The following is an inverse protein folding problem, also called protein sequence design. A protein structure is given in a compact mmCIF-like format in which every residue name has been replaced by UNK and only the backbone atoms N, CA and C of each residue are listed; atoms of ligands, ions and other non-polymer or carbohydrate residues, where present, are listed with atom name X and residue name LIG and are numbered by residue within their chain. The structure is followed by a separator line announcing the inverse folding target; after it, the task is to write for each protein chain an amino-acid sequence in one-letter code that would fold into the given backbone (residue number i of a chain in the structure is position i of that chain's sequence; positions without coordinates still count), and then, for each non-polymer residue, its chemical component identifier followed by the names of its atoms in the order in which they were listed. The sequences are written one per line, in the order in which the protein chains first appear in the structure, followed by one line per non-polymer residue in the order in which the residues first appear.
data_IF_549158915887
#
_entry.id   IF_549158915887
#
_cell.length_a   1.000
_cell.length_b   1.000
_cell.length_c   1.000
_cell.angle_alpha   90.00
_cell.angle_beta   90.00
_cell.angle_gamma   90.00
#
_symmetry.space_group_name_H-M   'P 1'
#
loop_
_entity.id
_entity.type
_entity.pdbx_description
1 polymer ?
#
# COMPACT_ATOMS: atom_id res chain seq x y z
N UNK A 1 -76.85 -8.52 18.40
CA UNK A 1 -75.85 -7.14 19.13
C UNK A 1 -75.03 -7.63 20.20
N UNK A 2 -73.96 -7.52 19.97
CA UNK A 2 -72.69 -8.00 20.88
C UNK A 2 -72.79 -6.88 21.84
N UNK A 3 -73.11 -6.58 23.15
CA UNK A 3 -73.51 -6.29 24.42
C UNK A 3 -71.72 -5.66 24.38
N UNK A 4 -71.54 -4.30 24.11
CA UNK A 4 -69.86 -3.52 24.61
C UNK A 4 -69.82 -3.93 26.14
N UNK A 5 -68.45 -4.84 25.76
CA UNK A 5 -67.82 -5.00 26.76
C UNK A 5 -67.13 -4.03 27.87
N UNK A 6 -68.17 -3.95 29.33
CA UNK A 6 -68.17 -3.10 29.90
C UNK A 6 -67.11 -3.03 30.52
N UNK A 7 -66.13 -1.33 30.63
CA UNK A 7 -64.86 -1.42 30.52
C UNK A 7 -64.97 -0.46 32.18
N UNK A 8 -64.32 -1.13 33.07
CA UNK A 8 -64.25 -1.04 34.55
C UNK A 8 -62.87 -0.15 34.74
N UNK A 9 -63.10 1.51 35.12
CA UNK A 9 -61.63 1.99 35.58
C UNK A 9 -61.01 1.19 36.82
N UNK A 10 -59.66 1.47 36.99
CA UNK A 10 -58.67 0.86 38.02
C UNK A 10 -59.28 1.07 39.36
N UNK A 11 -59.71 2.54 39.35
CA UNK A 11 -59.91 2.82 40.82
C UNK A 11 -61.80 2.38 41.18
N UNK A 12 -62.83 2.37 40.34
CA UNK A 12 -63.51 1.57 40.23
C UNK A 12 -63.20 0.24 40.98
N UNK A 13 -62.55 -0.62 40.27
CA UNK A 13 -62.10 -2.10 40.59
C UNK A 13 -61.72 -2.11 42.10
N UNK A 14 -60.58 -0.57 42.41
CA UNK A 14 -60.28 -1.11 43.71
C UNK A 14 -61.24 -0.63 45.18
N UNK A 15 -61.94 0.25 44.27
CA UNK A 15 -63.52 0.68 45.26
C UNK A 15 -64.17 -0.30 45.38
N UNK A 16 -64.93 -1.47 44.58
CA UNK A 16 -65.74 -2.42 44.34
C UNK A 16 -64.76 -3.63 45.15
N UNK A 17 -63.76 -4.08 45.53
CA UNK A 17 -62.78 -4.96 46.34
C UNK A 17 -63.20 -4.80 47.42
N UNK A 18 -62.39 -3.44 48.39
CA UNK A 18 -62.71 -2.60 49.48
C UNK A 18 -64.02 -2.90 49.42
N UNK A 19 -65.35 -2.85 49.39
CA UNK A 19 -66.19 -2.85 49.59
C UNK A 19 -66.69 -4.56 49.72
N UNK A 20 -66.57 -5.14 48.77
CA UNK A 20 -66.55 -6.85 49.02
C UNK A 20 -65.86 -7.30 50.56
N UNK A 21 -64.68 -6.48 50.56
CA UNK A 21 -64.10 -6.96 52.18
C UNK A 21 -64.95 -6.73 53.31
N UNK A 22 -64.80 -5.31 53.07
CA UNK A 22 -65.96 -4.63 54.43
C UNK A 22 -66.85 -5.49 54.46
N UNK A 23 -68.24 -5.81 53.81
CA UNK A 23 -69.26 -7.00 53.65
C UNK A 23 -68.77 -8.11 54.06
N UNK A 24 -67.84 -8.87 53.62
CA UNK A 24 -67.44 -10.08 53.63
C UNK A 24 -68.53 -11.10 52.72
N UNK A 25 -69.21 -10.42 51.58
CA UNK A 25 -69.88 -10.58 50.61
C UNK A 25 -69.51 -10.68 49.26
N UNK A 26 -69.44 -11.23 48.24
CA UNK A 26 -68.96 -11.06 46.74
C UNK A 26 -70.36 -10.95 46.03
N UNK A 27 -71.96 -11.42 46.93
CA UNK A 27 -73.07 -10.93 45.88
C UNK A 27 -73.48 -9.70 46.32
N UNK A 28 -73.29 -9.13 47.87
CA UNK A 28 -73.63 -7.78 47.94
C UNK A 28 -73.42 -7.02 47.48
N UNK A 29 -72.34 -6.66 47.70
CA UNK A 29 -70.96 -5.88 46.61
C UNK A 29 -71.19 -6.03 44.87
N UNK A 30 -71.91 -6.92 44.78
CA UNK A 30 -71.96 -6.91 43.54
C UNK A 30 -72.71 -5.90 42.90
N UNK A 31 -74.17 -6.28 43.92
CA UNK A 31 -75.53 -5.97 43.89
C UNK A 31 -75.94 -4.71 44.06
N UNK A 32 -74.89 -3.63 44.91
CA UNK A 32 -74.86 -2.41 45.46
C UNK A 32 -74.05 -1.29 44.21
N UNK A 33 -73.20 -2.74 43.52
CA UNK A 33 -72.44 -1.39 42.83
C UNK A 33 -73.16 -1.68 41.07
N UNK A 34 -74.16 -2.11 41.16
CA UNK A 34 -74.89 -3.21 39.71
C UNK A 34 -74.15 -3.57 39.22
N UNK A 35 -73.07 -4.66 39.39
CA UNK A 35 -72.35 -5.13 38.45
C UNK A 35 -72.33 -6.75 38.53
N UNK A 36 -72.18 -7.64 37.87
CA UNK A 36 -72.40 -8.94 37.68
C UNK A 36 -71.31 -9.84 38.84
N UNK A 37 -71.63 -10.58 39.92
CA UNK A 37 -71.12 -11.75 40.76
C UNK A 37 -69.25 -11.80 40.48
N UNK A 38 -69.84 -12.58 39.44
CA UNK A 38 -68.03 -13.00 38.53
C UNK A 38 -67.26 -11.89 38.11
N UNK A 39 -67.32 -10.42 38.20
CA UNK A 39 -66.74 -9.41 38.37
C UNK A 39 -65.76 -9.73 39.02
N UNK A 40 -66.03 -9.15 40.88
CA UNK A 40 -65.80 -8.78 42.08
C UNK A 40 -65.24 -10.23 42.75
N UNK A 41 -65.88 -11.47 42.13
CA UNK A 41 -64.74 -12.82 42.01
C UNK A 41 -63.41 -12.98 41.79
N UNK A 42 -63.41 -12.31 40.22
CA UNK A 42 -62.33 -12.32 39.34
C UNK A 42 -61.21 -11.19 40.33
N UNK A 43 -61.50 -10.11 40.15
CA UNK A 43 -61.25 -8.82 41.02
C UNK A 43 -60.21 -8.64 42.18
N UNK A 44 -61.27 -9.80 42.87
CA UNK A 44 -60.45 -10.59 44.48
C UNK A 44 -59.38 -11.52 44.00
N UNK A 45 -59.56 -12.31 43.48
CA UNK A 45 -58.77 -13.51 43.09
C UNK A 45 -56.98 -12.70 42.74
N UNK A 46 -57.37 -11.34 41.50
CA UNK A 46 -56.29 -10.67 41.10
C UNK A 46 -55.68 -9.98 42.30
N UNK A 47 -56.50 -9.40 43.01
CA UNK A 47 -56.36 -8.50 44.32
C UNK A 47 -55.48 -9.68 45.54
N UNK A 48 -55.92 -11.07 45.31
CA UNK A 48 -55.08 -11.57 46.75
C UNK A 48 -53.77 -12.10 45.71
N UNK A 49 -53.22 -12.04 44.49
CA UNK A 49 -52.07 -12.60 44.09
C UNK A 49 -51.29 -11.12 43.90
N UNK A 50 -52.08 -10.14 43.33
CA UNK A 50 -51.11 -8.94 43.27
C UNK A 50 -51.21 -7.30 44.08
N UNK A 51 -52.13 -7.73 45.05
CA UNK A 51 -52.33 -6.88 45.80
C UNK A 51 -52.89 -5.43 45.37
N UNK A 52 -52.46 -4.39 45.54
CA UNK A 52 -52.76 -2.89 44.56
C UNK A 52 -52.20 -2.90 43.19
N UNK A 53 -51.40 -3.73 43.10
CA UNK A 53 -50.56 -3.73 41.41
C UNK A 53 -51.72 -4.78 40.79
N UNK A 54 -52.61 -4.89 40.84
CA UNK A 54 -53.56 -5.89 40.12
C UNK A 54 -54.24 -5.02 38.83
N UNK A 55 -54.39 -3.84 39.24
CA UNK A 55 -54.76 -2.54 38.34
C UNK A 55 -54.02 -1.77 37.77
N UNK A 56 -52.95 -2.57 37.41
CA UNK A 56 -52.05 -1.25 36.56
C UNK A 56 -52.08 -0.86 35.28
N UNK A 57 -53.21 -1.19 35.12
CA UNK A 57 -53.38 -0.71 33.50
C UNK A 57 -53.05 -1.30 32.29
N UNK A 58 -53.53 -0.57 31.31
CA UNK A 58 -53.22 -1.59 29.82
C UNK A 58 -51.54 -2.00 29.79
N UNK A 59 -50.81 -2.49 29.61
CA UNK A 59 -49.29 -2.29 29.16
C UNK A 59 -48.71 -2.81 30.08
N UNK A 60 -48.95 -2.41 31.52
CA UNK A 60 -48.29 -2.90 32.74
C UNK A 60 -47.82 -4.24 33.29
N UNK A 61 -47.10 -4.69 33.42
CA UNK A 61 -47.33 -6.43 34.07
C UNK A 61 -47.28 -6.08 35.54
N UNK A 62 -48.31 -6.76 36.15
CA UNK A 62 -49.02 -7.00 37.72
C UNK A 62 -47.98 -7.55 38.49
N UNK A 63 -47.48 -7.05 39.43
CA UNK A 63 -46.35 -7.13 40.24
C UNK A 63 -47.19 -6.71 41.61
N UNK A 64 -46.59 -7.57 42.95
CA UNK A 64 -47.11 -7.71 43.97
C UNK A 64 -46.65 -5.58 44.26
N UNK A 65 -46.87 -5.04 44.94
CA UNK A 65 -46.12 -3.97 45.16
C UNK A 65 -44.79 -4.40 45.97
N UNK A 66 -44.54 -4.76 46.77
CA UNK A 66 -43.65 -4.98 47.44
C UNK A 66 -42.13 -5.96 46.99
N UNK A 67 -42.98 -6.53 45.81
CA UNK A 67 -41.78 -7.23 44.78
C UNK A 67 -41.85 -5.76 43.42
N UNK A 68 -42.33 -5.04 43.52
CA UNK A 68 -42.32 -3.94 42.05
C UNK A 68 -40.30 -3.80 42.16
N UNK A 69 -40.04 -3.02 43.54
CA UNK A 69 -38.63 -3.07 43.07
C UNK A 69 -37.82 -4.01 42.85
N UNK A 70 -37.89 -5.13 43.59
CA UNK A 70 -37.55 -5.89 43.02
C UNK A 70 -37.38 -6.61 41.21
N UNK A 71 -38.61 -6.43 40.69
CA UNK A 71 -38.81 -6.42 39.72
C UNK A 71 -38.15 -5.79 38.63
N UNK A 72 -38.14 -4.51 38.77
CA UNK A 72 -37.53 -3.40 38.26
C UNK A 72 -35.99 -3.31 38.14
N UNK A 73 -35.28 -3.70 39.10
CA UNK A 73 -34.16 -3.88 39.32
C UNK A 73 -33.48 -4.91 38.21
N UNK A 74 -34.33 -6.26 39.02
CA UNK A 74 -34.34 -7.55 37.75
C UNK A 74 -34.01 -6.95 36.39
N UNK A 75 -35.25 -6.39 36.05
CA UNK A 75 -35.09 -5.96 34.99
C UNK A 75 -33.83 -4.74 34.22
N UNK A 76 -33.25 -4.15 35.08
CA UNK A 76 -32.43 -3.15 34.92
C UNK A 76 -31.33 -4.05 34.73
N UNK A 77 -31.19 -4.69 35.76
CA UNK A 77 -30.04 -6.15 35.76
C UNK A 77 -29.72 -6.79 34.51
N UNK A 78 -30.71 -7.49 34.13
CA UNK A 78 -31.07 -7.96 32.46
C UNK A 78 -30.19 -6.90 31.64
N UNK A 79 -30.70 -6.19 31.54
CA UNK A 79 -30.61 -4.84 30.20
C UNK A 79 -29.14 -4.74 30.41
N UNK A 80 -28.61 -4.04 31.77
CA UNK A 80 -27.07 -3.83 32.04
C UNK A 80 -25.83 -5.60 31.57
N UNK A 81 -26.61 -6.35 31.98
CA UNK A 81 -25.60 -7.73 31.41
C UNK A 81 -25.67 -7.59 30.13
N UNK A 82 -26.79 -8.13 29.39
CA UNK A 82 -26.88 -8.08 27.80
C UNK A 82 -25.87 -6.98 27.30
N UNK A 83 -26.23 -5.96 28.02
CA UNK A 83 -25.31 -4.88 27.22
C UNK A 83 -24.07 -4.83 27.44
N UNK A 84 -23.75 -5.50 28.36
CA UNK A 84 -22.16 -5.63 28.44
C UNK A 84 -21.75 -6.57 28.03
N UNK A 85 -22.39 -7.98 27.56
CA UNK A 85 -22.16 -9.54 27.01
C UNK A 85 -22.58 -8.83 25.72
N UNK A 86 -22.77 -7.51 24.59
CA UNK A 86 -22.76 -7.21 23.41
C UNK A 86 -21.45 -6.44 23.69
N UNK A 87 -20.79 -5.50 24.33
CA UNK A 87 -19.62 -5.05 24.75
C UNK A 87 -18.94 -5.88 24.41
N UNK A 88 -18.73 -6.71 25.19
CA UNK A 88 -17.44 -7.71 25.45
C UNK A 88 -17.06 -8.42 24.39
N UNK A 89 -18.15 -9.01 23.26
CA UNK A 89 -18.03 -9.52 22.02
C UNK A 89 -17.63 -8.61 21.06
N UNK A 90 -17.99 -7.21 21.05
CA UNK A 90 -18.29 -6.73 20.36
C UNK A 90 -16.79 -6.06 20.30
N UNK A 91 -15.62 -5.90 21.18
CA UNK A 91 -14.56 -5.38 21.74
C UNK A 91 -13.61 -5.16 20.60
N UNK A 92 -13.07 -6.66 20.05
CA UNK A 92 -12.71 -6.64 19.24
C UNK A 92 -12.73 -6.24 17.73
N UNK A 93 -13.83 -5.81 17.61
CA UNK A 93 -14.15 -4.92 16.27
C UNK A 93 -14.03 -3.37 16.85
N UNK A 94 -14.76 -2.81 17.47
CA UNK A 94 -14.64 -1.95 17.88
C UNK A 94 -13.67 -0.75 17.53
N UNK A 95 -12.45 -1.33 17.29
CA UNK A 95 -10.96 -0.83 17.21
C UNK A 95 -10.77 -0.54 15.93
N UNK A 96 -11.30 -1.33 14.78
CA UNK A 96 -10.86 -1.71 13.67
C UNK A 96 -12.11 -0.64 12.70
N UNK A 97 -12.95 -0.06 13.34
CA UNK A 97 -13.83 1.27 12.93
C UNK A 97 -15.42 0.56 12.19
N UNK A 98 -16.07 1.58 12.01
CA UNK A 98 -17.70 0.93 11.47
C UNK A 98 -17.88 -0.15 10.45
N UNK A 99 -16.54 -0.50 10.15
CA UNK A 99 -17.22 -2.01 9.16
C UNK A 99 -16.82 -3.08 9.50
N UNK A 100 -16.16 -3.15 10.70
CA UNK A 100 -15.75 -4.28 11.71
C UNK A 100 -17.19 -4.41 12.26
N UNK A 101 -17.81 -3.18 13.06
CA UNK A 101 -18.80 -3.23 13.74
C UNK A 101 -20.16 -3.82 12.62
N UNK A 102 -20.06 -3.63 11.56
CA UNK A 102 -20.87 -4.00 10.60
C UNK A 102 -21.30 -5.12 11.00
N UNK A 103 -20.24 -5.59 10.42
CA UNK A 103 -19.28 -6.83 10.10
C UNK A 103 -20.22 -7.82 11.48
N UNK A 104 -20.08 -7.23 12.62
CA UNK A 104 -19.96 -8.02 13.97
C UNK A 104 -21.38 -7.98 14.31
N UNK A 105 -22.25 -6.82 13.73
CA UNK A 105 -23.85 -7.14 13.48
C UNK A 105 -24.20 -7.66 12.67
N UNK A 106 -23.73 -8.21 11.58
CA UNK A 106 -24.44 -8.77 10.55
C UNK A 106 -23.96 -10.56 11.18
N UNK A 107 -23.17 -10.94 11.82
CA UNK A 107 -22.70 -11.72 12.58
C UNK A 107 -23.74 -11.91 13.46
N UNK A 108 -24.08 -11.63 14.11
CA UNK A 108 -24.33 -11.40 15.96
C UNK A 108 -26.07 -11.67 15.89
N UNK A 109 -26.29 -11.25 14.72
CA UNK A 109 -27.78 -10.80 14.05
C UNK A 109 -28.79 -12.32 14.73
N UNK A 110 -28.14 -13.16 15.20
CA UNK A 110 -29.47 -14.79 15.54
C UNK A 110 -29.23 -14.30 17.19
N UNK A 111 -28.48 -13.70 17.67
CA UNK A 111 -28.06 -13.82 19.13
C UNK A 111 -28.90 -12.80 19.73
N UNK A 112 -28.19 -11.81 18.90
CA UNK A 112 -28.80 -9.95 19.75
C UNK A 112 -30.18 -9.50 18.37
N UNK A 113 -30.75 -8.76 19.00
CA UNK A 113 -31.57 -7.71 18.64
C UNK A 113 -30.70 -6.93 17.86
N UNK A 114 -31.11 -6.30 16.54
CA UNK A 114 -30.43 -5.25 16.29
C UNK A 114 -30.79 -3.72 16.56
N UNK A 115 -32.04 -3.77 16.93
CA UNK A 115 -32.30 -2.14 17.61
C UNK A 115 -31.05 -1.89 18.93
N UNK A 116 -30.93 -3.21 19.30
CA UNK A 116 -29.91 -3.34 20.85
C UNK A 116 -28.25 -2.76 20.68
N UNK A 117 -28.49 -4.03 19.56
CA UNK A 117 -27.10 -3.95 19.38
C UNK A 117 -26.60 -2.11 18.59
N UNK A 118 -26.88 -2.13 17.61
CA UNK A 118 -27.31 -1.12 17.26
C UNK A 118 -26.68 0.42 18.08
N UNK A 119 -27.86 0.18 19.57
CA UNK A 119 -27.96 1.43 20.74
C UNK A 119 -26.67 0.76 21.72
N UNK A 120 -26.12 -0.41 21.63
CA UNK A 120 -24.93 -0.18 22.67
C UNK A 120 -23.70 -0.15 21.76
N UNK A 121 -23.66 -0.11 20.72
CA UNK A 121 -22.64 -0.15 19.54
C UNK A 121 -22.30 1.37 18.78
N UNK A 122 -23.64 2.60 19.85
CA UNK A 122 -23.72 4.06 18.89
C UNK A 122 -23.27 3.61 17.63
N UNK A 123 -24.46 3.01 16.65
CA UNK A 123 -24.55 3.14 15.46
C UNK A 123 -25.80 3.33 14.82
N UNK A 124 -26.14 4.50 13.83
CA UNK A 124 -27.56 4.32 13.30
C UNK A 124 -28.07 3.56 12.57
N UNK A 125 -28.96 2.39 12.83
CA UNK A 125 -29.77 1.56 12.17
C UNK A 125 -29.94 1.95 10.64
N UNK A 126 -30.09 3.42 10.30
CA UNK A 126 -29.97 4.01 8.64
C UNK A 126 -28.76 3.39 8.19
N UNK A 127 -27.83 3.45 9.04
CA UNK A 127 -26.09 3.50 8.20
C UNK A 127 -25.47 2.21 8.48
N UNK A 128 -26.17 1.27 8.82
CA UNK A 128 -26.10 -0.57 8.64
C UNK A 128 -26.92 -0.74 7.38
N UNK A 129 -28.21 -0.10 7.67
CA UNK A 129 -28.96 -0.79 6.15
C UNK A 129 -28.48 -0.66 4.72
N UNK A 130 -27.62 0.56 4.94
CA UNK A 130 -27.14 0.92 3.88
C UNK A 130 -25.98 0.41 3.15
N UNK A 131 -25.07 0.26 4.17
CA UNK A 131 -24.29 -0.90 4.31
C UNK A 131 -24.42 -2.26 4.07
N UNK A 132 -25.55 -2.94 4.47
CA UNK A 132 -26.16 -4.07 4.53
C UNK A 132 -26.59 -4.10 2.77
N UNK A 133 -26.50 -3.43 2.58
CA UNK A 133 -27.71 -3.19 0.89
C UNK A 133 -26.48 -2.76 -0.04
N UNK A 134 -25.69 -2.49 0.13
CA UNK A 134 -24.52 -2.03 -0.90
C UNK A 134 -23.31 -2.15 -0.76
N UNK A 135 -23.30 -2.62 0.41
CA UNK A 135 -21.82 -3.02 0.46
C UNK A 135 -21.00 -2.12 0.59
N UNK A 136 -19.53 -2.02 0.39
CA UNK A 136 -18.34 -1.35 0.10
C UNK A 136 -18.86 0.12 -0.44
N UNK A 137 -18.82 1.16 -0.28
CA UNK A 137 -19.09 2.65 -1.09
C UNK A 137 -18.17 2.27 -2.57
N UNK A 138 -18.23 2.68 -3.76
CA UNK A 138 -17.61 2.96 -5.11
C UNK A 138 -16.18 3.45 -4.77
N UNK A 139 -16.11 4.58 -3.76
CA UNK A 139 -14.75 5.27 -3.87
C UNK A 139 -14.21 4.40 -2.49
N UNK A 140 -14.87 3.83 -1.76
CA UNK A 140 -13.82 2.97 -1.44
C UNK A 140 -13.42 1.94 -1.70
N UNK A 141 -14.25 0.69 -2.46
CA UNK A 141 -13.72 0.14 -3.75
C UNK A 141 -12.58 0.77 -4.54
N UNK A 142 -12.56 1.94 -4.96
CA UNK A 142 -11.90 2.45 -6.30
C UNK A 142 -10.47 2.62 -5.41
N UNK A 143 -10.79 2.98 -3.69
CA UNK A 143 -9.44 3.21 -2.55
C UNK A 143 -8.67 1.91 -2.96
N UNK A 144 -9.42 1.07 -2.35
CA UNK A 144 -8.91 -0.35 -1.85
C UNK A 144 -8.46 -0.79 -3.32
N UNK A 145 -8.71 -0.95 -4.97
CA UNK A 145 -8.34 -1.38 -5.98
C UNK A 145 -6.86 -0.57 -6.20
N UNK A 146 -7.06 0.78 -6.08
CA UNK A 146 -5.64 1.28 -6.31
C UNK A 146 -4.85 1.05 -5.13
N UNK A 147 -4.81 0.98 -3.74
CA UNK A 147 -3.84 0.14 -2.98
C UNK A 147 -3.21 -1.13 -3.64
N UNK A 148 -3.96 -1.96 -4.19
CA UNK A 148 -3.70 -2.91 -4.79
C UNK A 148 -3.16 -2.72 -6.02
N UNK A 149 -3.07 -2.01 -6.64
CA UNK A 149 -2.33 -1.48 -7.99
C UNK A 149 -1.18 -0.61 -7.62
N UNK A 150 -0.94 -0.05 -6.40
CA UNK A 150 0.54 0.42 -6.20
C UNK A 150 1.19 -0.35 -4.99
N UNK A 151 0.35 -1.49 -4.14
CA UNK A 151 1.48 -2.67 -4.00
C UNK A 151 1.94 -3.43 -5.00
N UNK A 152 0.86 -4.13 -6.09
CA UNK A 152 1.38 -4.97 -7.67
C UNK A 152 2.94 -4.03 -7.98
N UNK A 153 2.54 -2.68 -8.58
CA UNK A 153 3.77 -2.24 -8.44
C UNK A 153 4.98 -2.26 -8.04
N UNK A 154 4.84 -1.51 -6.86
CA UNK A 154 6.27 -1.83 -6.03
C UNK A 154 6.85 -3.09 -5.52
N UNK A 155 6.23 -4.06 -5.12
CA UNK A 155 6.59 -5.76 -5.41
C UNK A 155 6.96 -6.28 -7.10
N UNK A 156 6.64 -5.97 -7.98
CA UNK A 156 7.26 -6.14 -9.67
C UNK A 156 8.58 -5.60 -9.85
N UNK A 157 8.47 -3.95 -9.22
CA UNK A 157 9.50 -3.37 -8.97
C UNK A 157 11.39 -3.75 -8.15
N UNK A 158 10.51 -4.97 -7.65
CA UNK A 158 11.15 -5.54 -6.28
C UNK A 158 11.71 -4.60 -5.39
N UNK A 159 10.62 -3.66 -4.79
CA UNK A 159 10.61 -2.65 -4.31
C UNK A 159 11.46 -1.34 -4.09
N UNK A 160 12.17 -1.30 -5.46
CA UNK A 160 12.56 -0.02 -6.19
C UNK A 160 12.42 1.11 -6.64
N UNK A 161 11.06 1.08 -6.83
CA UNK A 161 10.13 2.17 -7.03
C UNK A 161 9.71 3.13 -5.96
N UNK A 162 9.52 3.98 -5.80
CA UNK A 162 9.22 5.16 -5.38
C UNK A 162 7.66 5.30 -5.51
N UNK A 163 7.51 6.61 -4.75
CA UNK A 163 5.82 7.02 -5.00
C UNK A 163 5.80 8.25 -6.54
N UNK A 164 6.99 8.45 -6.69
CA UNK A 164 6.93 9.35 -7.92
C UNK A 164 7.05 8.39 -9.17
N UNK A 165 8.07 7.16 -9.07
CA UNK A 165 7.57 6.32 -9.85
C UNK A 165 6.60 5.60 -10.12
N UNK A 166 5.93 5.07 -8.80
CA UNK A 166 4.79 4.59 -8.86
C UNK A 166 3.16 5.67 -9.97
N UNK A 167 3.57 6.96 -8.90
CA UNK A 167 2.42 7.67 -9.94
C UNK A 167 2.44 8.11 -11.36
N UNK A 168 4.07 8.36 -12.15
CA UNK A 168 4.15 8.05 -13.29
C UNK A 168 3.50 6.72 -14.18
N UNK A 169 3.65 5.79 -13.55
CA UNK A 169 3.13 4.34 -14.20
C UNK A 169 1.53 4.52 -14.08
N UNK A 170 1.13 4.42 -12.61
CA UNK A 170 -0.51 4.64 -12.30
C UNK A 170 -0.74 5.67 -13.64
N UNK A 171 0.00 6.65 -13.44
CA UNK A 171 -0.68 7.72 -14.69
C UNK A 171 -1.08 7.08 -16.38
N UNK A 172 0.43 6.55 -16.52
CA UNK A 172 -0.10 5.88 -17.96
C UNK A 172 -1.11 4.66 -17.57
N UNK A 173 -1.37 4.04 -16.44
CA UNK A 173 -2.75 3.04 -16.79
C UNK A 173 -3.93 4.17 -16.58
N UNK A 174 -3.65 5.25 -17.05
CA UNK A 174 -4.95 6.17 -16.72
C UNK A 174 -5.50 6.51 -15.12
N UNK A 175 -5.01 6.50 -14.42
CA UNK A 175 -5.58 6.84 -13.02
C UNK A 175 -5.28 8.44 -12.63
N UNK A 176 -4.77 9.12 -13.63
CA UNK A 176 -4.62 10.73 -13.24
C UNK A 176 -4.70 11.22 -11.63
N UNK A 177 -3.87 10.47 -10.91
CA UNK A 177 -3.21 10.71 -9.80
C UNK A 177 -2.22 11.77 -9.05
N UNK A 178 -2.28 12.49 -8.22
CA UNK A 178 -0.95 12.98 -7.53
C UNK A 178 -0.43 12.33 -7.06
N UNK A 179 1.11 12.67 -7.07
CA UNK A 179 1.89 12.34 -6.06
C UNK A 179 1.82 11.83 -4.79
N UNK A 180 1.28 13.13 -4.38
CA UNK A 180 0.93 13.34 -2.51
C UNK A 180 0.01 12.43 -1.72
N UNK A 181 -1.16 11.75 -3.43
CA UNK A 181 -1.91 11.20 -2.66
C UNK A 181 -1.31 9.39 -3.22
N UNK A 182 -0.73 9.00 -3.79
CA UNK A 182 0.25 8.06 -3.80
C UNK A 182 1.09 7.55 -2.34
N UNK A 183 2.15 9.08 -2.30
CA UNK A 183 2.49 9.04 -0.60
C UNK A 183 2.03 8.86 0.11
N UNK A 184 0.42 9.31 0.47
CA UNK A 184 -0.11 8.73 1.87
C UNK A 184 -0.64 7.70 1.69
N UNK A 185 -0.90 6.80 0.47
CA UNK A 185 -1.57 5.36 0.44
C UNK A 185 -0.35 4.29 0.48
N UNK A 186 1.11 4.79 0.13
CA UNK A 186 2.34 3.82 0.00
C UNK A 186 2.73 3.91 1.89
N UNK A 187 2.35 5.22 2.59
CA UNK A 187 2.46 5.12 4.51
C UNK A 187 1.75 4.57 4.60
N UNK A 188 0.64 4.55 4.28
CA UNK A 188 -0.84 3.84 4.95
C UNK A 188 -0.35 2.13 4.75
N UNK A 189 0.03 1.56 3.47
CA UNK A 189 0.56 0.46 3.31
C UNK A 189 1.73 0.35 3.74
N UNK A 190 2.43 0.87 4.48
CA UNK A 190 4.12 0.74 5.38
C UNK A 190 5.22 0.38 4.26
N UNK A 191 4.85 0.55 2.73
CA UNK A 191 6.01 0.36 1.87
C UNK A 191 7.01 1.42 1.81
N UNK A 192 8.01 1.29 1.64
CA UNK A 192 9.23 2.09 1.63
C UNK A 192 10.17 1.95 0.48
N UNK A 193 10.73 2.44 -0.21
CA UNK A 193 11.75 2.07 -1.43
C UNK A 193 13.05 1.64 -0.75
N UNK A 194 13.99 0.95 -0.89
CA UNK A 194 15.44 0.87 -1.04
C UNK A 194 15.89 2.02 -0.63
N UNK A 195 16.68 2.69 0.60
CA UNK A 195 17.08 3.66 0.99
C UNK A 195 18.56 3.92 0.14
N UNK A 196 18.80 5.10 -0.71
CA UNK A 196 19.82 5.05 -1.14
C UNK A 196 21.32 5.33 -0.31
N UNK A 197 22.58 5.00 0.02
CA UNK A 197 23.53 4.75 0.85
C UNK A 197 24.28 6.52 0.30
N UNK A 198 24.88 6.60 1.52
CA UNK A 198 26.14 8.34 0.83
C UNK A 198 27.17 7.65 -0.07
N UNK A 199 27.52 8.58 -0.29
CA UNK A 199 28.68 8.07 -1.48
C UNK A 199 29.97 8.10 -0.87
N UNK A 200 30.92 7.26 -0.87
CA UNK A 200 32.35 7.40 -0.05
C UNK A 200 33.64 7.25 -1.19
N UNK A 201 34.36 8.70 -1.62
CA UNK A 201 35.14 8.71 -2.60
C UNK A 201 36.06 7.65 -2.81
N UNK A 202 36.72 6.45 -3.71
CA UNK A 202 38.07 5.84 -3.22
C UNK A 202 38.68 5.49 -4.97
N UNK A 203 39.25 6.81 -4.94
CA UNK A 203 40.22 6.27 -5.95
C UNK A 203 40.96 7.01 -6.50
N UNK A 204 42.75 6.78 -6.33
CA UNK A 204 43.94 7.54 -6.57
C UNK A 204 44.10 7.31 -7.91
N UNK A 205 45.02 8.87 -7.99
CA UNK A 205 44.65 8.71 -10.03
C UNK A 205 46.68 9.30 -10.30
N UNK A 206 46.95 8.53 -9.66
CA UNK A 206 48.85 8.77 -10.14
C UNK A 206 48.89 7.68 -11.29
N UNK A 207 49.21 7.98 -12.72
CA UNK A 207 50.08 7.66 -13.69
C UNK A 207 50.89 8.42 -14.85
N UNK A 208 51.05 7.99 -15.79
CA UNK A 208 51.89 8.37 -16.62
C UNK A 208 51.58 8.32 -17.97
N UNK A 209 49.94 7.58 -18.45
CA UNK A 209 49.69 6.77 -19.42
C UNK A 209 48.70 7.97 -20.54
N UNK A 210 48.52 7.46 -21.54
CA UNK A 210 47.88 8.31 -22.54
C UNK A 210 46.67 9.12 -22.06
N UNK A 211 46.84 10.53 -21.64
CA UNK A 211 45.56 11.05 -21.25
C UNK A 211 45.15 12.02 -22.14
N UNK A 212 43.79 12.10 -22.67
CA UNK A 212 42.91 12.87 -23.40
C UNK A 212 42.63 13.64 -22.55
N UNK A 213 41.96 15.00 -23.37
CA UNK A 213 41.25 15.97 -22.59
C UNK A 213 39.94 16.16 -22.44
N UNK A 214 39.05 16.81 -21.72
CA UNK A 214 38.06 16.37 -21.59
C UNK A 214 37.12 17.15 -22.67
N UNK A 215 36.56 16.66 -23.41
CA UNK A 215 36.06 17.00 -24.60
C UNK A 215 34.47 16.87 -24.03
N UNK A 216 34.09 16.07 -23.29
CA UNK A 216 32.42 16.35 -23.14
C UNK A 216 32.06 17.32 -22.30
N UNK A 217 33.40 17.33 -21.45
CA UNK A 217 32.83 18.85 -20.82
C UNK A 217 31.67 19.02 -19.49
N UNK A 218 31.30 17.55 -19.28
CA UNK A 218 30.17 17.26 -18.76
C UNK A 218 28.40 17.67 -19.42
N UNK A 219 28.79 18.02 -21.01
CA UNK A 219 27.83 18.01 -21.60
C UNK A 219 27.05 16.48 -21.95
N UNK A 220 26.06 15.86 -20.77
CA UNK A 220 25.39 14.82 -20.99
C UNK A 220 23.94 14.61 -21.55
N UNK A 221 23.55 15.86 -22.06
CA UNK A 221 22.58 15.54 -22.84
C UNK A 221 22.67 15.64 -24.57
N UNK A 222 22.45 14.69 -25.00
CA UNK A 222 22.69 14.24 -26.44
C UNK A 222 21.17 14.05 -27.52
N UNK A 223 21.57 14.15 -28.21
CA UNK A 223 19.95 14.29 -29.10
C UNK A 223 20.01 12.84 -30.11
N UNK A 224 20.85 12.10 -30.06
CA UNK A 224 20.81 11.09 -31.33
C UNK A 224 21.88 9.79 -30.65
N UNK A 225 21.41 8.30 -30.76
CA UNK A 225 22.41 7.79 -30.42
C UNK A 225 23.29 7.72 -31.01
N UNK A 226 24.21 6.88 -30.41
CA UNK A 226 25.93 6.75 -30.74
C UNK A 226 26.43 7.49 -30.93
N UNK A 227 26.17 9.14 -30.63
CA UNK A 227 27.03 10.18 -30.36
C UNK A 227 28.14 10.26 -29.14
N UNK A 228 27.56 9.74 -28.50
CA UNK A 228 28.61 10.12 -26.93
C UNK A 228 28.24 8.58 -26.00
N UNK A 229 29.12 7.83 -26.19
CA UNK A 229 29.36 6.58 -24.96
C UNK A 229 30.24 6.66 -23.70
N UNK A 230 29.72 7.06 -22.48
CA UNK A 230 30.36 6.77 -21.10
C UNK A 230 30.83 5.57 -20.57
N UNK A 231 32.15 5.57 -20.15
CA UNK A 231 32.31 4.06 -19.48
C UNK A 231 32.97 4.29 -18.18
N UNK A 232 32.71 3.45 -16.93
CA UNK A 232 33.32 3.52 -15.63
C UNK A 232 33.74 2.00 -15.27
N UNK A 233 34.27 1.78 -14.17
CA UNK A 233 34.38 0.43 -13.62
C UNK A 233 34.50 0.85 -11.91
N UNK A 234 33.73 -0.48 -11.90
CA UNK A 234 32.62 0.00 -10.62
C UNK A 234 33.39 -1.78 -9.73
N UNK A 235 33.98 -1.75 -8.79
CA UNK A 235 33.89 -3.08 -7.29
C UNK A 235 33.05 -3.89 -6.96
N UNK A 236 32.60 -4.70 -7.11
CA UNK A 236 31.55 -5.33 -6.14
C UNK A 236 32.10 -6.29 -5.82
N UNK A 237 31.63 -6.69 -4.26
CA UNK A 237 32.46 -7.51 -2.77
C UNK A 237 31.33 -8.78 -3.35
N UNK A 238 32.39 -9.64 -3.16
CA UNK A 238 31.29 -11.78 -3.61
C UNK A 238 32.00 -12.12 -2.12
N UNK A 239 31.73 -12.97 -1.86
CA UNK A 239 31.76 -13.65 -0.74
C UNK A 239 33.86 -14.16 -0.83
N UNK A 240 34.04 -14.49 -1.62
CA UNK A 240 35.41 -14.47 -1.77
C UNK A 240 36.57 -13.79 -2.48
N UNK A 241 36.33 -13.07 -2.99
CA UNK A 241 37.16 -11.51 -3.64
C UNK A 241 36.01 -10.24 -4.06
N UNK A 242 36.78 -9.43 -4.40
CA UNK A 242 36.04 -8.55 -5.43
C UNK A 242 35.98 -8.88 -7.05
N UNK A 243 35.07 -8.35 -7.49
CA UNK A 243 34.90 -8.40 -8.68
C UNK A 243 34.65 -7.16 -9.53
N UNK A 244 35.38 -7.21 -10.75
CA UNK A 244 35.09 -5.42 -11.25
C UNK A 244 34.17 -5.56 -12.36
N UNK A 245 32.80 -4.43 -12.19
CA UNK A 245 31.79 -4.43 -13.17
C UNK A 245 32.37 -2.90 -14.38
N UNK A 246 32.60 -3.20 -15.29
CA UNK A 246 32.92 -2.22 -15.97
C UNK A 246 31.58 -2.18 -17.20
N UNK A 247 31.22 -1.14 -17.16
CA UNK A 247 30.18 -0.69 -18.14
C UNK A 247 29.92 0.36 -19.25
N UNK A 248 29.27 0.09 -20.33
CA UNK A 248 29.32 1.65 -21.41
C UNK A 248 27.82 1.66 -21.70
N UNK A 249 27.68 3.18 -21.27
CA UNK A 249 26.30 3.76 -21.75
C UNK A 249 26.63 4.35 -22.38
N UNK A 250 25.10 4.62 -23.20
CA UNK A 250 24.62 5.63 -24.17
C UNK A 250 24.48 6.42 -23.78
N UNK A 251 24.76 7.83 -23.88
CA UNK A 251 24.20 9.11 -23.19
C UNK A 251 22.41 9.77 -23.28
N UNK A 252 22.63 8.94 -24.90
CA UNK A 252 20.89 9.50 -25.48
C UNK A 252 19.92 8.82 -24.72
N UNK A 253 19.94 7.47 -24.32
CA UNK A 253 18.91 7.17 -23.62
C UNK A 253 19.22 6.25 -22.65
N UNK A 254 20.07 6.55 -21.77
CA UNK A 254 20.65 6.16 -20.91
C UNK A 254 21.36 4.31 -20.59
N UNK A 255 20.61 3.50 -22.06
CA UNK A 255 21.11 2.51 -22.19
C UNK A 255 22.58 1.81 -21.72
N UNK A 256 22.27 0.89 -20.86
CA UNK A 256 23.72 0.34 -20.66
C UNK A 256 23.77 -0.87 -21.96
N UNK A 257 24.63 -0.69 -22.82
CA UNK A 257 24.94 -1.05 -24.00
C UNK A 257 25.90 -2.25 -23.96
N UNK A 258 27.26 -2.00 -22.93
CA UNK A 258 28.33 -3.11 -23.40
C UNK A 258 28.90 -3.11 -21.64
N UNK A 259 28.44 -4.18 -20.97
CA UNK A 259 29.29 -4.46 -19.67
C UNK A 259 29.86 -5.52 -19.66
N UNK A 260 31.16 -5.89 -18.27
CA UNK A 260 32.06 -7.53 -18.35
C UNK A 260 31.52 -7.09 -17.02
N UNK A 261 31.80 -8.66 -16.44
CA UNK A 261 32.19 -8.41 -14.82
C UNK A 261 33.37 -9.48 -14.77
N UNK A 262 34.45 -9.10 -14.73
CA UNK A 262 35.74 -9.84 -14.35
C UNK A 262 36.28 -9.78 -12.61
N UNK A 263 37.03 -10.62 -12.95
CA UNK A 263 37.91 -11.27 -11.21
C UNK A 263 39.40 -10.71 -11.72
N UNK A 264 40.15 -9.89 -13.07
CA UNK A 264 40.94 -9.14 -12.96
C UNK A 264 40.70 -7.75 -13.52
N UNK A 265 41.80 -6.78 -13.08
CA UNK A 265 41.38 -5.27 -13.31
C UNK A 265 42.32 -5.12 -14.53
N UNK A 266 42.91 -6.03 -15.33
CA UNK A 266 42.86 -5.59 -16.95
C UNK A 266 42.29 -5.54 -17.75
N UNK A 267 42.76 -4.11 -18.69
CA UNK A 267 42.09 -4.10 -19.81
C UNK A 267 41.58 -4.86 -20.55
N UNK A 268 42.26 -6.26 -21.09
CA UNK A 268 41.73 -7.29 -21.79
C UNK A 268 40.33 -7.92 -20.79
N UNK A 269 40.00 -7.89 -19.37
CA UNK A 269 39.40 -8.70 -18.51
C UNK A 269 38.25 -7.73 -18.39
N UNK A 270 38.44 -6.39 -18.87
CA UNK A 270 37.72 -4.66 -18.18
C UNK A 270 36.58 -4.28 -19.55
N UNK A 271 37.53 -3.28 -20.41
CA UNK A 271 37.32 -2.48 -20.92
C UNK A 271 36.83 -2.97 -22.18
N UNK A 272 37.82 -3.90 -22.96
CA UNK A 272 37.78 -4.80 -24.33
C UNK A 272 36.65 -5.64 -24.30
N UNK A 273 36.00 -6.45 -23.31
CA UNK A 273 34.82 -6.84 -23.91
C UNK A 273 33.90 -6.56 -23.54
N UNK A 274 33.48 -5.40 -22.46
CA UNK A 274 32.66 -4.60 -22.90
C UNK A 274 32.29 -3.23 -24.23
N UNK A 275 33.57 -2.89 -24.81
CA UNK A 275 33.69 -2.53 -26.00
C UNK A 275 33.33 -3.21 -26.78
N UNK A 276 33.44 -4.81 -26.94
CA UNK A 276 33.54 -5.55 -28.25
C UNK A 276 31.17 -5.97 -28.08
N UNK A 277 30.63 -5.83 -26.64
CA UNK A 277 29.54 -6.06 -26.28
C UNK A 277 28.98 -4.64 -27.11
N UNK A 278 29.39 -3.45 -26.57
CA UNK A 278 28.79 -2.25 -26.83
C UNK A 278 28.53 -2.39 -28.62
N UNK A 279 29.89 -2.73 -29.19
CA UNK A 279 29.65 -2.05 -30.45
C UNK A 279 29.01 -3.38 -31.04
N UNK A 280 28.72 -4.53 -30.62
CA UNK A 280 27.72 -5.71 -31.20
C UNK A 280 26.17 -5.06 -31.23
N UNK A 281 26.00 -4.17 -29.48
CA UNK A 281 24.60 -3.90 -29.81
C UNK A 281 25.00 -2.64 -30.10
N UNK A 282 25.43 -1.52 -30.54
CA UNK A 282 24.93 -0.73 -31.30
C UNK A 282 25.96 0.09 -32.25
N UNK A 283 25.63 0.61 -33.37
CA UNK A 283 26.91 1.09 -34.37
C UNK A 283 27.39 2.01 -33.53
N UNK A 284 28.97 2.22 -34.19
CA UNK A 284 30.36 2.79 -33.87
C UNK A 284 29.82 4.24 -34.60
N UNK A 285 29.90 5.11 -34.88
CA UNK A 285 29.84 5.97 -35.64
C UNK A 285 31.62 7.01 -35.71
N UNK A 286 32.01 6.98 -36.70
CA UNK A 286 33.42 8.12 -37.40
C UNK A 286 32.95 9.40 -36.36
N UNK A 287 33.60 10.25 -35.09
CA UNK A 287 33.69 11.01 -34.72
C UNK A 287 32.81 11.22 -33.18
N UNK A 288 32.54 10.10 -32.75
CA UNK A 288 31.58 9.69 -31.49
C UNK A 288 32.64 10.06 -30.34
N UNK A 289 32.14 10.37 -29.47
CA UNK A 289 32.92 10.61 -28.06
C UNK A 289 32.76 9.28 -27.58
N UNK A 290 34.05 8.87 -26.68
CA UNK A 290 34.17 7.95 -26.05
C UNK A 290 34.71 8.62 -24.58
N UNK A 291 34.07 8.71 -23.98
CA UNK A 291 34.75 9.71 -22.43
C UNK A 291 34.80 8.34 -20.97
N UNK A 292 35.75 9.05 -20.35
CA UNK A 292 35.95 7.49 -19.43
C UNK A 292 36.43 8.42 -18.32
N UNK A 293 36.75 7.69 -16.70
CA UNK A 293 38.12 8.60 -16.08
C UNK A 293 39.46 8.16 -16.59
N UNK A 294 40.15 8.69 -15.88
CA UNK A 294 41.59 8.52 -16.51
C UNK A 294 42.49 7.17 -16.41
N UNK A 295 41.70 5.97 -15.82
CA UNK A 295 42.38 4.64 -15.35
C UNK A 295 43.05 4.12 -16.27
N UNK A 296 43.69 3.05 -16.13
CA UNK A 296 45.15 2.92 -16.69
C UNK A 296 44.08 1.77 -17.41
N UNK A 297 43.17 1.48 -17.67
CA UNK A 297 42.51 0.35 -18.67
C UNK A 297 41.90 1.38 -20.02
N UNK A 298 41.48 2.75 -19.70
CA UNK A 298 40.84 3.42 -20.46
C UNK A 298 42.60 3.99 -21.21
N UNK A 299 43.45 4.50 -20.39
CA UNK A 299 44.66 4.96 -20.96
C UNK A 299 45.57 3.96 -21.69
N UNK A 300 45.60 2.75 -21.59
CA UNK A 300 46.18 1.72 -22.85
C UNK A 300 46.30 1.93 -23.92
N UNK A 301 47.63 1.43 -24.66
CA UNK A 301 47.74 1.47 -25.94
C UNK A 301 46.55 0.64 -26.49
N UNK A 302 46.68 -0.46 -26.30
CA UNK A 302 46.01 -1.05 -26.92
C UNK A 302 44.15 -0.62 -27.07
N UNK A 303 43.77 -0.15 -25.87
CA UNK A 303 42.12 0.57 -26.00
C UNK A 303 42.09 1.61 -26.52
N UNK A 304 43.21 2.27 -26.64
CA UNK A 304 43.51 3.44 -27.65
C UNK A 304 43.57 3.22 -29.04
N UNK A 305 44.29 2.26 -29.46
CA UNK A 305 43.92 2.01 -30.96
C UNK A 305 42.94 1.69 -31.45
N UNK A 306 41.87 0.76 -30.49
CA UNK A 306 40.99 0.83 -30.73
C UNK A 306 39.89 1.84 -31.12
N UNK A 307 39.83 2.86 -30.29
CA UNK A 307 39.00 4.02 -30.13
C UNK A 307 39.46 4.64 -31.17
N UNK A 308 40.97 4.97 -31.73
CA UNK A 308 41.33 5.12 -32.95
C UNK A 308 40.87 5.06 -34.29
N UNK A 309 40.74 3.26 -33.89
CA UNK A 309 40.48 2.86 -35.49
C UNK A 309 38.92 2.56 -36.07
N UNK A 310 38.42 2.97 -35.44
CA UNK A 310 36.77 3.40 -35.21
C UNK A 310 36.71 4.87 -35.73
N UNK A 311 37.95 5.86 -35.19
CA UNK A 311 37.53 7.44 -35.47
C UNK A 311 36.50 7.90 -34.44
N UNK A 312 37.12 7.30 -32.99
CA UNK A 312 36.31 8.06 -32.25
C UNK A 312 36.95 9.19 -31.56
N UNK A 313 36.34 10.28 -31.53
CA UNK A 313 37.03 11.23 -30.06
C UNK A 313 37.20 10.59 -29.36
N UNK A 314 38.43 10.29 -28.29
CA UNK A 314 38.46 10.13 -26.73
C UNK A 314 38.30 11.45 -26.10
N UNK A 315 38.00 10.88 -24.99
CA UNK A 315 37.76 12.32 -23.85
C UNK A 315 37.88 11.71 -22.63
N UNK A 316 37.98 12.25 -21.57
CA UNK A 316 38.97 11.73 -20.53
C UNK A 316 38.28 12.98 -19.26
N UNK A 317 38.10 12.31 -17.97
CA UNK A 317 37.42 13.04 -17.09
C UNK A 317 38.95 13.89 -16.49
N UNK A 318 38.63 15.27 -15.64
CA UNK A 318 39.81 16.11 -14.87
C UNK A 318 39.97 15.18 -13.52
N UNK A 319 41.32 15.32 -13.65
CA UNK A 319 41.83 14.40 -12.39
C UNK A 319 41.19 15.52 -11.13
N UNK A 320 40.58 13.96 -10.23
CA UNK A 320 40.33 14.01 -9.01
C UNK A 320 38.34 14.99 -9.23
N UNK A 321 38.11 14.32 -10.32
CA UNK A 321 37.01 15.14 -10.55
C UNK A 321 35.73 14.09 -11.15
N UNK A 322 34.87 13.61 -10.23
CA UNK A 322 33.94 12.87 -10.14
C UNK A 322 32.76 13.34 -11.09
N UNK A 323 32.49 14.54 -11.15
CA UNK A 323 31.41 15.12 -11.84
C UNK A 323 31.27 14.84 -13.60
N UNK A 324 32.35 14.46 -13.27
CA UNK A 324 32.72 14.56 -14.98
C UNK A 324 32.57 13.51 -15.58
N UNK A 325 32.39 12.19 -15.12
CA UNK A 325 31.44 11.09 -15.01
C UNK A 325 30.64 10.95 -14.00
N UNK A 326 29.21 11.58 -14.14
CA UNK A 326 28.11 11.31 -12.57
C UNK A 326 26.93 10.78 -13.25
N UNK A 327 26.76 10.29 -14.91
CA UNK A 327 26.17 9.62 -15.42
C UNK A 327 26.37 7.98 -15.30
N UNK A 328 27.60 7.68 -15.34
CA UNK A 328 28.18 6.42 -14.90
C UNK A 328 27.81 5.89 -12.94
N UNK A 329 28.25 7.23 -12.36
CA UNK A 329 28.09 7.15 -10.98
C UNK A 329 27.13 7.05 -10.30
N UNK A 330 25.87 7.57 -10.94
CA UNK A 330 24.46 7.65 -10.84
C UNK A 330 23.88 6.07 -11.05
N UNK A 331 24.42 5.62 -11.96
CA UNK A 331 24.12 4.07 -12.35
C UNK A 331 24.56 3.29 -11.49
N UNK A 332 26.10 3.24 -10.97
CA UNK A 332 26.56 2.41 -10.01
C UNK A 332 26.01 2.64 -8.52
N UNK A 333 25.78 3.84 -8.15
CA UNK A 333 25.23 3.97 -7.08
C UNK A 333 23.59 3.64 -6.68
N UNK A 334 22.85 3.81 -8.23
CA UNK A 334 21.85 2.60 -8.64
C UNK A 334 21.86 1.34 -8.12
N UNK A 335 22.80 0.64 -9.09
CA UNK A 335 23.15 -0.92 -8.67
C UNK A 335 23.58 -1.07 -7.57
N UNK A 336 24.61 -0.69 -6.64
CA UNK A 336 24.75 -1.34 -5.59
C UNK A 336 23.82 -0.58 -4.17
N UNK A 337 23.10 0.45 -4.72
CA UNK A 337 22.02 -0.02 -3.59
C UNK A 337 20.64 -0.55 -3.95
N UNK A 338 19.89 -0.64 -5.10
CA UNK A 338 19.01 -1.36 -5.43
C UNK A 338 19.58 -2.96 -5.78
N UNK A 339 20.24 -3.79 -5.92
CA UNK A 339 21.05 -5.26 -5.57
C UNK A 339 21.76 -5.38 -4.47
N UNK A 340 23.02 -4.62 -4.92
CA UNK A 340 24.37 -5.26 -3.76
C UNK A 340 23.76 -5.45 -2.54
N UNK A 341 23.54 -4.36 -2.09
CA UNK A 341 23.32 -3.59 -0.72
C UNK A 341 22.23 -4.35 0.09
N UNK A 342 21.61 -4.70 -0.92
CA UNK A 342 20.21 -5.38 -0.58
C UNK A 342 20.34 -7.11 -0.06
N UNK A 343 21.47 -7.29 -0.37
CA UNK A 343 22.12 -9.01 -0.13
C UNK A 343 22.55 -8.79 1.50
N UNK A 344 21.93 -9.72 2.48
CA UNK A 344 22.11 -9.73 3.78
C UNK A 344 23.55 -10.72 3.64
N UNK A 345 23.83 -11.70 3.31
CA UNK A 345 25.22 -12.11 2.71
C UNK A 345 26.11 -12.06 1.85
N UNK A 346 27.10 -12.12 1.48
CA UNK A 346 27.72 -11.86 0.44
C UNK A 346 27.56 -13.47 -0.68
N UNK A 347 27.61 -13.45 -1.34
CA UNK A 347 27.47 -14.63 -2.83
C UNK A 347 28.55 -14.68 -3.63
N UNK A 348 28.28 -15.65 -4.52
CA UNK A 348 29.29 -16.45 -5.04
C UNK A 348 29.26 -15.99 -6.45
N UNK A 349 30.85 -15.67 -6.84
CA UNK A 349 30.74 -15.06 -7.98
C UNK A 349 30.13 -15.51 -9.31
N UNK A 350 29.70 -16.86 -9.62
CA UNK A 350 28.85 -16.94 -10.25
C UNK A 350 27.26 -16.80 -10.16
N UNK A 351 26.61 -16.39 -9.12
CA UNK A 351 25.43 -15.77 -8.84
C UNK A 351 25.51 -14.22 -9.15
N UNK A 352 26.78 -14.00 -8.83
CA UNK A 352 26.50 -12.58 -8.56
C UNK A 352 26.43 -12.25 -10.22
N UNK A 353 27.25 -12.76 -10.82
CA UNK A 353 26.90 -12.64 -12.87
C UNK A 353 25.90 -12.57 -13.28
N UNK A 354 25.07 -13.66 -12.82
CA UNK A 354 23.32 -14.06 -12.60
C UNK A 354 22.53 -12.65 -12.13
N UNK A 355 22.89 -11.93 -11.39
CA UNK A 355 22.28 -10.65 -10.43
C UNK A 355 22.70 -9.73 -11.14
N UNK A 356 23.49 -9.32 -11.66
CA UNK A 356 24.30 -8.41 -12.17
C UNK A 356 23.08 -8.51 -14.00
N UNK A 357 23.85 -9.55 -14.37
CA UNK A 357 23.07 -10.01 -16.06
C UNK A 357 21.42 -9.45 -15.58
N UNK A 358 20.80 -10.04 -14.81
CA UNK A 358 19.40 -9.84 -14.40
C UNK A 358 19.31 -8.05 -14.31
N UNK A 359 20.20 -7.29 -13.30
CA UNK A 359 19.82 -6.51 -13.03
C UNK A 359 19.69 -5.15 -14.31
N UNK A 360 21.16 -5.72 -14.88
CA UNK A 360 20.98 -4.34 -16.15
C UNK A 360 20.19 -5.17 -17.28
N UNK A 361 20.29 -6.16 -17.76
CA UNK A 361 19.77 -6.58 -19.09
C UNK A 361 17.97 -6.69 -18.91
N UNK A 362 17.36 -7.04 -17.58
CA UNK A 362 15.91 -7.42 -17.54
C UNK A 362 15.29 -5.84 -16.53
N UNK A 363 16.05 -5.32 -15.65
CA UNK A 363 15.56 -4.42 -14.99
C UNK A 363 15.86 -3.12 -15.50
N UNK A 364 16.96 -2.94 -15.62
CA UNK A 364 17.43 -1.32 -16.19
C UNK A 364 17.51 -1.10 -17.13
N UNK A 365 17.60 -1.76 -18.33
CA UNK A 365 17.55 -1.64 -19.59
C UNK A 365 15.84 -1.79 -19.90
N UNK A 366 14.54 -2.99 -19.53
CA UNK A 366 13.50 -2.83 -20.07
C UNK A 366 13.20 -2.12 -19.70
N UNK A 367 12.69 -2.37 -18.25
CA UNK A 367 11.67 -2.33 -17.26
C UNK A 367 12.07 -1.06 -16.22
N UNK A 368 13.36 -0.80 -16.11
CA UNK A 368 13.26 0.85 -14.87
C UNK A 368 12.92 2.00 -15.95
N UNK A 369 12.29 3.19 -15.50
CA UNK A 369 11.55 4.07 -15.80
C UNK A 369 12.76 5.43 -15.54
N UNK A 370 13.47 5.70 -15.82
CA UNK A 370 14.22 6.99 -15.85
C UNK A 370 14.03 8.84 -15.78
N UNK A 371 13.88 9.29 -14.63
CA UNK A 371 13.88 11.05 -14.82
C UNK A 371 14.43 11.44 -15.78
N UNK A 372 15.39 10.74 -16.11
CA UNK A 372 16.10 11.57 -17.55
C UNK A 372 15.09 11.92 -18.90
N UNK A 373 14.59 10.34 -19.21
CA UNK A 373 13.68 10.07 -20.19
C UNK A 373 12.49 10.46 -20.05
N UNK A 374 11.79 11.11 -18.99
CA UNK A 374 10.74 12.09 -18.58
C UNK A 374 9.82 10.85 -17.88
N UNK A 375 10.48 9.55 -17.01
CA UNK A 375 9.47 9.31 -16.56
C UNK A 375 9.19 7.64 -17.31
N UNK A 376 9.96 7.47 -18.52
CA UNK A 376 9.86 6.09 -19.66
C UNK A 376 10.99 5.46 -19.09
N UNK A 377 10.53 4.08 -19.54
CA UNK A 377 11.47 3.09 -19.95
C UNK A 377 12.22 3.29 -21.21
N UNK A 378 13.45 2.93 -21.38
CA UNK A 378 14.67 3.02 -22.21
C UNK A 378 13.61 2.40 -23.93
N UNK A 379 13.03 1.19 -23.63
CA UNK A 379 11.87 0.76 -24.61
C UNK A 379 11.20 1.37 -24.82
N UNK A 380 10.76 2.40 -24.20
CA UNK A 380 8.99 3.37 -24.41
C UNK A 380 9.67 4.57 -25.08
N UNK A 381 10.63 4.87 -24.53
CA UNK A 381 11.76 6.28 -25.37
C UNK A 381 12.07 6.43 -26.76
N UNK A 382 12.42 4.40 -26.61
CA UNK A 382 13.33 4.18 -28.51
C UNK A 382 12.11 4.18 -29.23
N UNK A 383 10.57 3.86 -28.87
CA UNK A 383 9.51 2.93 -29.83
C UNK A 383 9.28 5.13 -30.04
N UNK A 384 9.56 5.82 -29.30
CA UNK A 384 8.87 7.37 -29.69
C UNK A 384 9.85 7.66 -30.27
N UNK A 385 11.13 7.74 -30.39
CA UNK A 385 12.07 8.49 -31.21
C UNK A 385 12.53 7.33 -32.52
N UNK A 386 11.58 6.27 -32.64
CA UNK A 386 12.62 5.18 -33.92
C UNK A 386 12.66 6.27 -34.94
N UNK A 387 12.64 7.12 -35.45
CA UNK A 387 12.70 8.08 -36.54
C UNK A 387 14.17 8.72 -36.74
N UNK A 388 14.77 8.91 -34.89
CA UNK A 388 15.77 9.32 -34.58
C UNK A 388 16.75 8.09 -34.83
N UNK A 389 16.23 6.84 -34.13
CA UNK A 389 17.35 5.84 -34.74
C UNK A 389 17.40 5.42 -35.71
N UNK A 390 16.67 5.55 -36.98
CA UNK A 390 16.48 5.21 -37.91
C UNK A 390 17.44 6.05 -39.15
N UNK A 391 17.00 7.50 -38.65
CA UNK A 391 17.90 8.17 -39.69
C UNK A 391 19.89 8.01 -38.94
N UNK A 392 19.97 7.40 -37.92
CA UNK A 392 21.25 6.92 -37.58
C UNK A 392 21.90 6.09 -38.10
N UNK A 393 20.84 4.57 -38.51
CA UNK A 393 20.99 3.67 -39.06
C UNK A 393 21.60 4.07 -40.67
N UNK A 394 20.84 4.47 -40.89
CA UNK A 394 21.67 4.86 -42.75
C UNK A 394 22.79 5.77 -43.21
N UNK A 395 23.04 6.48 -42.04
CA UNK A 395 23.98 6.92 -42.35
C UNK A 395 25.30 6.33 -41.31
#
# INVERSE_FOLDING_TARGET
MAEKRRVFSPDFKRIAIKLSYQKNSTKESAEELGIEMHFIQRWRREHRQFGDGSFCGKGQIRVHPEQKTIYELEQKLKKAELRYEILQNATPHLYNGNEEIYQFIKNSHKKYDLMQMCQVLDVGKKRYNIWKKNGLSEKKRHIIALKKNITKIFLNSNKRCGSRQITSELNQLGCNLKQSKVDFYMRQLKLKRIPKRKFVATTDSFHNHYIATNVLNRNFTVGAPSKVWVSDITYIKTKKRFMYLTVIMDLFDRKIIGWNLSVSMSAENTILPSWKMAAKNRKVLEGMIFHSDRGVQYACKVFSDILDSFGCIRSMSRKWDSNDNAVCESFFSTLKNELVHQKIKLISQRHMRKEIYDFIETWYNRKRIHSYLKYKTIEQFEAENQTIYNSHLEM
#
